data_IF_844939193192
#
_entry.id   IF_844939193192
#
_cell.length_a   1.000
_cell.length_b   1.000
_cell.length_c   1.000
_cell.angle_alpha   90.00
_cell.angle_beta   90.00
_cell.angle_gamma   90.00
#
_symmetry.space_group_name_H-M   'P 1'
#
loop_
_entity.id
_entity.type
_entity.pdbx_description
1 polymer ?
#
# COMPACT_ATOMS: atom_id res chain seq x y z
N UNK A 1 -6.96 -5.00 -13.74
CA UNK A 1 -6.39 -4.03 -12.43
C UNK A 1 -5.81 -2.72 -13.71
N UNK A 2 -5.05 -3.02 -14.63
CA UNK A 2 -4.41 -2.17 -15.42
C UNK A 2 -5.09 -1.48 -16.53
N UNK A 3 -6.10 -2.02 -17.02
CA UNK A 3 -7.00 -1.74 -18.17
C UNK A 3 -8.02 -1.06 -17.75
N UNK A 4 -8.78 -0.83 -16.72
CA UNK A 4 -10.05 -0.37 -16.05
C UNK A 4 -9.15 1.53 -15.44
N UNK A 5 -7.99 0.84 -15.19
CA UNK A 5 -7.78 1.94 -14.67
C UNK A 5 -6.26 2.84 -15.96
N UNK A 6 -6.51 2.75 -16.93
CA UNK A 6 -5.41 2.86 -18.38
C UNK A 6 -3.75 3.12 -17.79
N UNK A 7 -3.65 2.18 -17.21
CA UNK A 7 -2.06 1.64 -16.70
C UNK A 7 -1.63 2.70 -14.96
N UNK A 8 -2.32 3.56 -14.57
CA UNK A 8 -2.67 4.54 -13.72
C UNK A 8 -2.00 4.06 -12.02
N UNK A 9 -2.48 2.35 -12.02
CA UNK A 9 -2.27 1.76 -10.77
C UNK A 9 -1.25 0.23 -11.16
N UNK A 10 -0.57 0.80 -12.29
CA UNK A 10 0.75 0.01 -12.00
C UNK A 10 1.43 -0.61 -11.11
N UNK A 11 2.14 0.76 -10.56
CA UNK A 11 2.78 0.49 -9.35
C UNK A 11 1.95 0.14 -8.25
N UNK A 12 1.18 -0.29 -8.21
CA UNK A 12 0.24 -0.63 -6.97
C UNK A 12 0.98 -1.91 -6.03
N UNK A 13 0.98 -2.14 -4.67
CA UNK A 13 1.27 -3.08 -4.11
C UNK A 13 0.46 -4.73 -4.66
N UNK A 14 -0.77 -5.00 -5.00
CA UNK A 14 -0.68 -6.36 -5.88
C UNK A 14 0.49 -6.86 -6.98
N UNK A 15 1.19 -5.60 -7.34
CA UNK A 15 2.20 -5.91 -8.50
C UNK A 15 3.17 -6.16 -7.76
N UNK A 16 3.69 -5.28 -6.96
CA UNK A 16 5.18 -6.15 -5.89
C UNK A 16 4.77 -7.23 -5.38
N UNK A 17 3.97 -7.79 -4.67
CA UNK A 17 3.46 -9.24 -3.99
C UNK A 17 3.32 -9.97 -5.34
N UNK A 18 3.20 -9.79 -6.31
CA UNK A 18 3.07 -10.81 -7.96
C UNK A 18 4.24 -10.84 -8.21
N UNK A 19 5.19 -9.86 -8.20
CA UNK A 19 6.43 -9.53 -9.04
C UNK A 19 7.54 -10.48 -7.17
N UNK A 20 6.86 -10.49 -6.30
CA UNK A 20 7.59 -10.93 -5.22
C UNK A 20 7.46 -12.44 -5.64
N UNK A 21 6.70 -13.33 -5.55
CA UNK A 21 6.23 -14.55 -5.96
C UNK A 21 7.29 -14.81 -7.23
N UNK A 22 6.92 -14.29 -8.43
CA UNK A 22 7.90 -14.80 -9.70
C UNK A 22 9.40 -14.66 -8.94
N UNK A 23 10.24 -13.43 -8.23
CA UNK A 23 11.49 -13.97 -7.54
C UNK A 23 11.81 -14.94 -6.85
N UNK A 24 10.94 -15.43 -6.60
CA UNK A 24 11.07 -16.33 -5.59
C UNK A 24 10.35 -17.67 -5.96
N UNK A 25 10.41 -17.70 -7.77
CA UNK A 25 10.72 -18.77 -8.31
C UNK A 25 9.24 -19.80 -8.39
N UNK A 26 8.12 -19.09 -8.13
CA UNK A 26 6.85 -19.47 -8.47
C UNK A 26 6.08 -18.66 -9.46
N UNK A 27 5.24 -19.84 -10.36
CA UNK A 27 4.19 -19.76 -11.38
C UNK A 27 3.61 -19.16 -11.08
N UNK A 28 3.33 -17.75 -11.59
CA UNK A 28 1.91 -16.86 -10.60
C UNK A 28 0.90 -16.63 -12.18
N UNK A 29 -0.06 -16.46 -12.17
CA UNK A 29 -1.15 -15.93 -12.70
C UNK A 29 -1.74 -14.56 -12.17
N UNK A 30 -1.99 -13.70 -13.25
CA UNK A 30 -2.47 -12.75 -12.61
C UNK A 30 -4.20 -12.63 -13.05
N UNK A 31 -4.72 -12.86 -12.06
CA UNK A 31 -6.83 -13.29 -12.58
C UNK A 31 -6.81 -11.23 -11.77
N UNK A 32 -7.35 -10.69 -13.00
CA UNK A 32 -7.79 -8.78 -12.25
C UNK A 32 -9.44 -9.11 -12.74
N UNK A 33 -9.99 -9.29 -11.20
CA UNK A 33 -11.32 -9.17 -11.47
C UNK A 33 -12.38 -7.76 -12.09
N UNK A 34 -11.10 -7.18 -11.72
CA UNK A 34 -11.85 -5.67 -12.15
C UNK A 34 -11.75 -5.07 -13.75
N UNK A 35 -11.02 -5.78 -14.35
CA UNK A 35 -10.75 -5.29 -15.78
C UNK A 35 -11.47 -6.91 -16.59
N UNK A 36 -12.14 -8.06 -16.24
CA UNK A 36 -12.55 -9.13 -16.17
C UNK A 36 -14.35 -8.42 -16.04
N UNK A 37 -14.91 -7.83 -15.10
CA UNK A 37 -16.10 -7.08 -15.35
C UNK A 37 -15.89 -5.89 -16.14
N UNK A 38 -15.17 -5.18 -16.34
CA UNK A 38 -14.92 -4.10 -17.07
C UNK A 38 -15.51 -4.05 -18.81
N UNK A 39 -14.89 -5.67 -18.93
CA UNK A 39 -15.24 -6.38 -20.30
C UNK A 39 -16.52 -6.97 -20.41
N UNK A 40 -16.95 -7.49 -19.53
CA UNK A 40 -18.06 -8.51 -19.65
C UNK A 40 -19.27 -8.39 -19.48
N UNK A 41 -19.46 -6.77 -18.81
CA UNK A 41 -21.01 -5.95 -18.74
C UNK A 41 -21.99 -6.36 -19.53
N UNK A 42 -22.91 -7.21 -18.82
CA UNK A 42 -24.23 -7.37 -19.64
C UNK A 42 -25.53 -6.79 -19.23
N UNK A 43 -26.88 -6.26 -19.69
CA UNK A 43 -28.02 -6.04 -19.54
C UNK A 43 -28.70 -6.98 -18.50
N UNK A 44 -27.79 -8.48 -18.43
CA UNK A 44 -28.57 -9.42 -17.52
C UNK A 44 -27.07 -9.53 -16.41
N UNK A 45 -26.69 -9.20 -16.76
CA UNK A 45 -24.80 -9.35 -15.58
C UNK A 45 -24.72 -7.90 -15.26
N UNK A 46 -25.17 -6.62 -14.67
CA UNK A 46 -25.24 -5.24 -14.54
C UNK A 46 -23.53 -4.98 -13.52
N UNK A 47 -23.31 -5.97 -12.73
CA UNK A 47 -22.08 -5.53 -12.09
C UNK A 47 -20.87 -6.67 -12.54
N UNK A 48 -21.51 -7.39 -13.78
CA UNK A 48 -20.41 -8.40 -14.63
C UNK A 48 -20.04 -9.26 -13.47
N UNK A 49 -20.28 -9.41 -12.50
CA UNK A 49 -20.36 -10.43 -11.57
C UNK A 49 -20.44 -11.93 -11.41
N UNK A 50 -21.58 -11.85 -11.87
CA UNK A 50 -21.81 -13.81 -12.95
C UNK A 50 -20.78 -14.34 -13.53
N UNK A 51 -20.54 -13.38 -14.18
CA UNK A 51 -19.38 -13.70 -15.69
C UNK A 51 -17.80 -13.78 -14.99
N UNK A 52 -17.95 -13.08 -13.99
CA UNK A 52 -16.16 -12.99 -13.67
C UNK A 52 -16.47 -14.39 -12.08
N UNK A 53 -17.11 -14.77 -11.80
CA UNK A 53 -16.96 -15.79 -10.63
C UNK A 53 -16.95 -17.19 -11.64
N UNK A 54 -17.60 -17.03 -12.72
CA UNK A 54 -17.39 -18.52 -14.00
C UNK A 54 -16.12 -18.03 -14.23
N UNK A 55 -15.91 -17.25 -15.06
CA UNK A 55 -14.49 -17.26 -15.38
C UNK A 55 -13.37 -17.43 -14.10
N UNK A 56 -13.53 -17.10 -12.91
CA UNK A 56 -12.33 -17.89 -12.07
C UNK A 56 -12.19 -19.46 -11.83
N UNK A 57 -13.82 -19.69 -11.66
CA UNK A 57 -13.40 -21.43 -11.89
C UNK A 57 -13.19 -21.80 -12.75
N UNK A 58 -13.54 -21.83 -14.35
CA UNK A 58 -12.41 -21.95 -15.17
C UNK A 58 -11.26 -22.26 -15.40
N UNK A 59 -10.46 -20.65 -14.85
CA UNK A 59 -9.31 -20.32 -14.77
C UNK A 59 -8.59 -21.50 -13.86
N UNK A 60 -9.32 -21.44 -12.70
CA UNK A 60 -8.85 -22.83 -11.66
C UNK A 60 -8.67 -23.77 -11.93
N UNK A 61 -9.92 -24.81 -12.61
CA UNK A 61 -9.74 -25.72 -13.30
C UNK A 61 -8.94 -26.09 -14.34
N UNK A 62 -8.39 -25.03 -14.90
CA UNK A 62 -7.07 -25.49 -15.94
C UNK A 62 -5.57 -25.44 -15.39
N UNK A 63 -5.60 -24.07 -14.46
CA UNK A 63 -4.21 -23.77 -13.96
C UNK A 63 -3.66 -24.56 -12.65
N UNK A 64 -4.83 -24.39 -11.49
CA UNK A 64 -5.31 -25.71 -10.45
C UNK A 64 -3.77 -25.33 -9.78
N UNK A 65 -3.69 -23.86 -8.90
CA UNK A 65 -3.01 -23.44 -8.26
C UNK A 65 -2.70 -23.83 -6.27
N UNK A 66 -1.36 -24.06 -6.45
CA UNK A 66 -1.07 -24.61 -4.87
C UNK A 66 -1.90 -23.35 -3.60
N UNK A 67 -2.26 -21.84 -4.07
CA UNK A 67 -1.87 -20.97 -3.64
C UNK A 67 -2.80 -20.15 -3.87
N UNK A 68 -4.31 -19.25 -3.48
CA UNK A 68 -5.23 -18.43 -4.21
C UNK A 68 -4.46 -17.06 -3.46
N UNK A 69 -4.43 -15.81 -4.18
CA UNK A 69 -3.95 -14.71 -2.74
C UNK A 69 -5.07 -13.65 -3.98
N UNK A 70 -5.76 -13.52 -2.86
CA UNK A 70 -7.01 -12.50 -3.18
C UNK A 70 -6.75 -11.07 -2.67
N UNK A 71 -6.73 -9.96 -3.45
CA UNK A 71 -6.49 -9.07 -2.75
C UNK A 71 -7.21 -8.15 -2.58
N UNK A 72 -8.14 -7.22 -2.97
CA UNK A 72 -9.78 -6.34 -2.23
C UNK A 72 -10.76 -7.53 -2.97
N UNK A 73 -10.33 -7.84 -4.15
CA UNK A 73 -11.47 -8.89 -5.00
C UNK A 73 -13.12 -9.05 -4.40
N UNK A 74 -13.99 -7.51 -4.20
CA UNK A 74 -15.08 -7.46 -3.47
C UNK A 74 -16.72 -8.02 -4.46
N UNK A 75 -16.22 -8.29 -5.81
CA UNK A 75 -16.34 -8.67 -6.67
C UNK A 75 -16.69 -10.65 -6.53
N UNK A 76 -16.00 -10.93 -5.82
CA UNK A 76 -16.08 -12.49 -5.56
C UNK A 76 -16.67 -13.11 -4.69
N UNK A 77 -17.82 -14.05 -4.93
CA UNK A 77 -18.96 -14.40 -4.39
C UNK A 77 -18.53 -15.12 -2.95
N UNK A 78 -19.16 -15.20 -2.17
CA UNK A 78 -18.88 -16.42 -0.79
C UNK A 78 -18.99 -17.98 -1.63
N UNK A 79 -20.10 -17.91 -2.04
CA UNK A 79 -20.22 -19.40 -3.16
C UNK A 79 -19.34 -19.77 -3.63
N UNK A 80 -18.82 -19.03 -4.73
CA UNK A 80 -17.76 -19.48 -5.74
C UNK A 80 -16.43 -19.57 -4.93
N UNK A 81 -16.08 -19.34 -3.88
CA UNK A 81 -15.29 -19.79 -2.42
C UNK A 81 -15.42 -20.44 -2.12
N UNK A 82 -16.89 -20.90 -1.66
CA UNK A 82 -16.77 -22.27 -1.01
C UNK A 82 -16.59 -23.44 -1.66
N UNK A 83 -17.35 -23.19 -3.08
CA UNK A 83 -17.43 -24.22 -4.43
C UNK A 83 -15.80 -24.69 -4.58
N UNK A 84 -15.29 -23.75 -4.70
CA UNK A 84 -13.57 -24.16 -4.91
C UNK A 84 -13.10 -24.74 -3.59
N UNK A 85 -13.04 -24.28 -2.57
CA UNK A 85 -12.53 -25.06 -1.42
C UNK A 85 -13.32 -26.43 -1.21
N UNK A 86 -14.74 -26.88 -1.65
CA UNK A 86 -15.11 -28.37 -1.47
C UNK A 86 -14.71 -29.36 -2.99
N UNK A 87 -14.60 -28.10 -4.05
CA UNK A 87 -13.96 -29.02 -5.32
C UNK A 87 -12.43 -29.33 -5.58
N UNK A 88 -11.75 -28.26 -4.97
CA UNK A 88 -10.22 -28.21 -4.84
C UNK A 88 -9.63 -28.24 -3.34
N UNK A 89 -9.80 -29.36 -2.62
CA UNK A 89 -9.21 -29.46 -1.02
C UNK A 89 -8.24 -28.47 -1.21
N UNK A 90 -7.46 -29.47 -1.61
CA UNK A 90 -5.62 -29.07 -1.84
C UNK A 90 -5.18 -27.48 -1.79
N UNK A 91 -5.94 -26.26 -2.39
CA UNK A 91 -5.86 -24.94 -2.85
C UNK A 91 -5.80 -24.53 -1.14
N UNK A 92 -4.66 -23.51 -1.18
CA UNK A 92 -4.81 -22.39 -0.31
C UNK A 92 -5.48 -20.87 -0.35
N UNK A 93 -5.95 -20.62 0.26
CA UNK A 93 -6.41 -19.85 0.47
C UNK A 93 -6.11 -18.27 1.22
N UNK A 94 -5.84 -17.19 0.48
CA UNK A 94 -5.86 -16.08 1.66
C UNK A 94 -6.15 -15.02 1.42
N UNK A 95 -5.93 -13.56 1.61
CA UNK A 95 -6.32 -12.23 1.66
C UNK A 95 -5.66 -11.72 2.18
N UNK A 96 -5.38 -10.25 1.27
CA UNK A 96 -4.57 -9.20 2.20
C UNK A 96 -5.05 -8.22 1.72
N UNK A 97 -5.20 -6.98 2.45
CA UNK A 97 -6.22 -5.44 2.38
C UNK A 97 -5.14 -4.33 3.01
N UNK A 98 -4.91 -3.87 2.04
CA UNK A 98 -4.50 -2.44 1.76
C UNK A 98 -5.01 -1.39 2.76
N UNK A 99 -5.99 -0.71 2.98
CA UNK A 99 -7.09 0.06 2.72
C UNK A 99 -7.06 0.00 4.50
N UNK A 100 -6.90 1.16 4.88
CA UNK A 100 -7.01 1.62 6.58
C UNK A 100 -8.73 0.97 6.66
N UNK A 101 -8.24 0.09 8.21
CA UNK A 101 -9.69 -0.36 8.56
C UNK A 101 -9.32 -0.12 9.77
N UNK A 102 -10.65 0.83 10.54
CA UNK A 102 -10.96 0.94 12.09
C UNK A 102 -12.48 1.37 12.06
N UNK A 103 -13.17 2.02 13.53
CA UNK A 103 -14.81 2.34 13.08
C UNK A 103 -14.67 3.40 12.61
N UNK A 104 -14.18 4.13 12.36
CA UNK A 104 -14.12 5.24 11.01
C UNK A 104 -14.61 4.95 9.66
N UNK A 105 -13.59 3.65 9.19
CA UNK A 105 -14.37 3.33 7.94
C UNK A 105 -14.42 2.07 8.02
N UNK A 106 -15.60 1.85 8.95
CA UNK A 106 -16.61 0.42 8.47
C UNK A 106 -17.07 -0.06 7.73
N UNK A 107 -16.86 0.40 6.39
CA UNK A 107 -17.01 -0.20 4.97
C UNK A 107 -15.75 -0.76 4.58
N UNK A 108 -14.40 -0.60 4.55
CA UNK A 108 -13.42 -1.56 4.38
C UNK A 108 -13.00 -2.52 5.69
N UNK A 109 -13.90 -2.54 6.75
CA UNK A 109 -14.40 -3.28 7.78
C UNK A 109 -14.89 -4.91 7.00
N UNK A 110 -15.88 -4.06 6.79
CA UNK A 110 -17.19 -5.32 6.37
C UNK A 110 -16.20 -5.99 5.17
N UNK A 111 -15.83 -4.91 4.21
CA UNK A 111 -14.90 -5.80 3.09
C UNK A 111 -14.12 -6.78 3.08
N UNK A 112 -13.41 -6.13 4.05
CA UNK A 112 -12.12 -7.27 4.42
C UNK A 112 -12.97 -8.44 5.35
N UNK A 113 -13.73 -8.84 6.03
CA UNK A 113 -14.85 -9.64 6.52
C UNK A 113 -15.71 -10.73 5.55
N UNK A 114 -15.63 -9.84 4.28
CA UNK A 114 -16.80 -10.41 3.48
C UNK A 114 -16.12 -11.82 3.52
N UNK A 115 -14.74 -12.28 3.06
CA UNK A 115 -13.77 -13.58 3.29
C UNK A 115 -13.42 -14.09 4.11
N UNK A 116 -13.06 -13.46 5.08
CA UNK A 116 -12.32 -13.67 6.35
C UNK A 116 -12.55 -14.85 6.85
N UNK A 117 -13.53 -15.71 7.10
CA UNK A 117 -13.56 -16.98 8.13
C UNK A 117 -13.62 -17.93 6.90
N UNK A 118 -13.24 -17.55 5.45
CA UNK A 118 -13.08 -19.24 4.30
C UNK A 118 -11.68 -18.77 4.14
N UNK A 119 -11.08 -17.92 4.60
CA UNK A 119 -9.42 -17.91 4.31
C UNK A 119 -8.63 -18.79 5.17
N UNK A 120 -7.57 -19.67 4.70
CA UNK A 120 -6.97 -19.99 5.97
C UNK A 120 -5.60 -18.99 6.65
N UNK A 121 -5.53 -18.01 5.86
CA UNK A 121 -4.95 -16.85 6.78
C UNK A 121 -5.54 -15.41 5.65
N UNK A 122 -5.07 -14.44 6.58
CA UNK A 122 -5.69 -13.02 6.53
C UNK A 122 -4.12 -12.14 6.61
N UNK A 123 -4.40 -10.81 6.24
CA UNK A 123 -3.31 -10.26 5.91
C UNK A 123 -3.76 -8.55 5.84
N UNK A 124 -3.47 -7.84 6.75
CA UNK A 124 -4.14 -6.59 6.76
C UNK A 124 -2.59 -5.47 7.38
N UNK A 125 -2.55 -4.55 6.43
CA UNK A 125 -1.52 -3.38 6.90
C UNK A 125 -1.92 -2.52 8.08
N UNK A 126 -2.58 -3.07 8.99
CA UNK A 126 -2.36 -2.16 10.18
C UNK A 126 -2.77 -3.32 11.13
N UNK A 127 -2.31 -3.11 12.50
CA UNK A 127 -2.04 -3.89 13.70
C UNK A 127 -3.15 -4.87 13.72
N UNK A 128 -3.37 -6.18 13.38
CA UNK A 128 -4.15 -7.07 13.61
C UNK A 128 -5.52 -7.19 15.13
N UNK A 129 -4.58 -6.80 15.96
CA UNK A 129 -5.06 -6.34 16.78
C UNK A 129 -6.19 -5.26 17.45
N UNK A 130 -5.86 -3.66 16.67
CA UNK A 130 -6.76 -3.69 16.55
C UNK A 130 -8.25 -3.27 15.56
N UNK A 131 -8.33 -4.23 15.06
CA UNK A 131 -9.57 -4.67 14.12
C UNK A 131 -10.71 -4.54 14.72
N UNK A 132 -10.56 -4.44 15.90
CA UNK A 132 -12.12 -4.29 16.58
C UNK A 132 -13.30 -5.09 16.49
N UNK A 133 -13.22 -6.51 16.11
CA UNK A 133 -13.67 -7.92 16.09
C UNK A 133 -12.97 -9.21 16.58
N UNK A 134 -13.79 -10.23 17.04
CA UNK A 134 -13.17 -11.40 17.20
C UNK A 134 -13.03 -12.04 16.47
N UNK A 135 -11.20 -12.36 16.12
CA UNK A 135 -10.77 -13.02 14.99
C UNK A 135 -10.77 -14.69 15.36
N UNK A 136 -10.99 -15.60 14.69
CA UNK A 136 -11.59 -16.87 14.65
C UNK A 136 -10.33 -17.69 13.56
N UNK A 137 -9.79 -16.53 12.63
CA UNK A 137 -8.73 -17.11 11.65
C UNK A 137 -7.77 -16.28 12.06
N UNK A 138 -6.70 -17.41 11.57
CA UNK A 138 -5.42 -16.33 11.47
C UNK A 138 -4.85 -15.10 10.53
N UNK A 139 -4.40 -14.11 11.44
CA UNK A 139 -4.31 -12.39 11.12
C UNK A 139 -3.71 -11.99 11.04
N UNK A 140 -2.56 -11.73 10.11
CA UNK A 140 -1.08 -10.74 10.13
C UNK A 140 -1.22 -9.75 9.72
N UNK A 141 0.19 -9.13 10.37
CA UNK A 141 0.34 -7.42 9.82
C UNK A 141 0.85 -7.99 8.90
N UNK A 142 1.00 -7.12 7.57
CA UNK A 142 1.51 -7.33 6.39
C UNK A 142 2.04 -5.74 5.94
N UNK A 143 2.91 -5.03 5.79
CA UNK A 143 3.49 -4.08 5.45
C UNK A 143 3.50 -4.34 4.25
N UNK A 144 3.27 -2.77 3.61
CA UNK A 144 3.59 -2.31 2.16
C UNK A 144 5.10 -2.88 1.54
N UNK A 145 4.90 -3.76 0.51
CA UNK A 145 6.15 -3.77 -0.28
C UNK A 145 6.76 -2.45 -0.51
N UNK A 146 8.22 -2.74 -0.63
CA UNK A 146 9.07 -2.41 -2.22
C UNK A 146 9.34 -3.41 -2.92
N UNK A 147 9.54 -2.93 -4.35
CA UNK A 147 10.07 -3.89 -5.19
C UNK A 147 11.15 -3.13 -6.28
N UNK A 148 12.13 -4.06 -6.36
CA UNK A 148 13.52 -3.27 -7.13
C UNK A 148 13.47 -3.32 -8.29
N UNK A 149 12.03 -3.65 -9.14
CA UNK A 149 11.76 -2.45 -10.49
C UNK A 149 11.08 -1.50 -10.47
N UNK A 150 10.57 -1.21 -9.49
CA UNK A 150 9.75 -0.30 -9.39
C UNK A 150 10.00 1.15 -8.57
N UNK A 151 11.15 0.83 -6.99
CA UNK A 151 11.60 1.35 -6.57
C UNK A 151 13.23 1.93 -6.87
N UNK A 152 13.16 2.34 -7.65
CA UNK A 152 15.08 2.64 -8.47
C UNK A 152 15.24 3.72 -8.04
N UNK A 153 14.59 4.83 -7.52
CA UNK A 153 15.52 5.74 -6.96
C UNK A 153 16.71 5.91 -6.04
N UNK A 154 17.36 6.72 -5.80
CA UNK A 154 18.30 6.83 -4.48
C UNK A 154 18.10 8.62 -4.70
N UNK A 155 17.30 8.90 -4.16
CA UNK A 155 16.89 10.98 -4.22
C UNK A 155 18.19 11.17 -3.25
N UNK A 156 19.07 10.65 -2.22
CA UNK A 156 19.68 10.65 -1.12
C UNK A 156 21.09 10.92 -1.90
N UNK A 157 21.28 10.25 -3.05
CA UNK A 157 22.56 10.51 -3.80
C UNK A 157 22.94 12.03 -4.76
N UNK A 158 21.54 12.50 -5.37
CA UNK A 158 21.27 13.54 -6.04
C UNK A 158 21.40 14.83 -5.02
N UNK A 159 22.27 15.66 -5.45
CA UNK A 159 22.52 16.63 -5.25
C UNK A 159 21.84 17.95 -5.77
N UNK A 160 21.29 17.87 -6.35
CA UNK A 160 20.24 19.25 -7.56
C UNK A 160 18.55 18.82 -7.61
N UNK A 161 18.34 18.40 -6.39
CA UNK A 161 16.75 18.64 -6.19
C UNK A 161 16.03 19.87 -6.10
N UNK A 162 15.30 19.57 -7.01
CA UNK A 162 13.63 20.76 -7.13
C UNK A 162 13.06 21.54 -6.06
N UNK A 163 12.86 20.71 -5.23
CA UNK A 163 11.61 20.53 -3.94
C UNK A 163 12.61 19.78 -2.95
N UNK A 164 11.83 20.20 -1.86
CA UNK A 164 11.99 20.22 -0.41
C UNK A 164 11.38 18.86 0.21
N UNK A 165 9.88 18.85 0.00
CA UNK A 165 8.71 17.86 0.36
C UNK A 165 7.82 17.61 -0.62
N UNK A 166 7.82 16.67 -0.65
CA UNK A 166 6.88 16.08 -1.68
C UNK A 166 5.40 15.64 -0.66
N UNK A 167 4.46 15.87 -1.44
CA UNK A 167 3.16 15.37 -1.26
C UNK A 167 2.30 14.74 -1.87
N UNK A 168 1.80 13.64 -2.08
CA UNK A 168 0.67 13.74 -3.53
C UNK A 168 -0.54 12.77 -2.77
N UNK A 169 -2.11 13.34 -2.76
CA UNK A 169 -3.60 11.88 -2.85
C UNK A 169 -4.10 12.17 -4.15
N UNK A 170 -4.65 11.08 -3.52
CA UNK A 170 -6.13 11.00 -4.59
C UNK A 170 -7.19 11.43 -4.32
N UNK A 171 -7.52 12.44 -3.33
CA UNK A 171 -8.45 12.97 -2.92
C UNK A 171 -9.75 11.94 -2.74
N UNK A 172 -9.48 10.44 -2.67
CA UNK A 172 -10.89 9.75 -3.09
C UNK A 172 -12.08 9.44 -4.34
N UNK A 173 -10.63 10.03 -5.20
CA UNK A 173 -11.45 10.24 -6.22
C UNK A 173 -11.57 9.21 -7.68
N UNK A 174 -12.65 8.45 -7.46
CA UNK A 174 -12.70 7.49 -8.56
C UNK A 174 -11.93 6.97 -10.18
N UNK A 175 -11.38 8.26 -10.09
CA UNK A 175 -10.76 7.92 -11.73
C UNK A 175 -9.30 9.04 -11.73
N UNK A 176 -9.31 9.44 -10.41
CA UNK A 176 -7.80 10.27 -10.40
C UNK A 176 -7.95 11.66 -10.90
N UNK A 177 -8.66 11.82 -10.89
CA UNK A 177 -9.18 13.44 -11.29
C UNK A 177 -9.71 14.20 -9.76
N UNK A 178 -8.98 15.62 -9.48
CA UNK A 178 -9.59 16.64 -8.75
C UNK A 178 -10.54 17.00 -9.38
N UNK A 179 -11.44 16.89 -8.23
CA UNK A 179 -12.90 17.41 -8.33
C UNK A 179 -12.80 18.98 -8.07
N UNK A 180 -13.54 19.57 -8.51
CA UNK A 180 -14.21 21.46 -7.03
C UNK A 180 -14.85 20.63 -6.44
N UNK A 181 -14.68 21.82 -5.17
CA UNK A 181 -15.39 21.82 -4.44
C UNK A 181 -15.05 20.52 -3.45
N UNK A 182 -14.91 19.40 -3.48
CA UNK A 182 -14.56 18.47 -3.09
C UNK A 182 -13.26 19.18 -2.23
N UNK A 183 -13.23 19.05 -0.99
CA UNK A 183 -12.47 19.13 0.19
C UNK A 183 -11.73 17.74 1.16
N UNK A 184 -10.51 17.50 1.38
CA UNK A 184 -9.81 16.79 2.56
C UNK A 184 -9.13 17.56 3.68
N UNK A 185 -9.52 16.93 4.96
CA UNK A 185 -8.95 17.19 6.04
C UNK A 185 -7.11 17.81 5.94
N UNK A 186 -6.78 16.80 4.83
CA UNK A 186 -5.53 16.84 5.02
C UNK A 186 -4.76 18.60 4.45
N UNK A 187 -5.53 18.88 3.04
CA UNK A 187 -5.26 20.22 2.71
C UNK A 187 -5.05 21.64 4.22
N UNK A 188 -6.19 21.28 4.67
CA UNK A 188 -6.58 22.00 5.58
C UNK A 188 -4.43 21.81 6.34
N UNK A 189 -4.30 20.37 7.03
CA UNK A 189 -2.90 20.31 7.72
C UNK A 189 -1.85 20.98 6.31
N UNK A 190 -1.45 20.62 5.14
CA UNK A 190 -0.90 20.75 4.65
C UNK A 190 -0.52 22.28 4.36
N UNK A 191 -1.56 23.31 4.54
CA UNK A 191 -1.70 24.59 4.33
C UNK A 191 -1.02 25.41 5.40
N UNK A 192 -1.85 24.64 6.60
CA UNK A 192 -1.03 25.18 7.75
C UNK A 192 0.53 25.10 8.11
N UNK A 193 1.13 23.73 7.45
CA UNK A 193 2.47 23.52 7.59
C UNK A 193 3.30 24.31 6.32
N UNK A 194 2.94 25.02 5.83
CA UNK A 194 3.18 25.76 4.38
C UNK A 194 3.51 27.17 5.31
N UNK A 195 2.64 27.62 6.25
CA UNK A 195 2.24 28.91 6.76
C UNK A 195 3.59 29.06 7.58
N UNK A 196 4.17 27.52 8.34
CA UNK A 196 4.65 27.50 9.41
C UNK A 196 6.41 27.09 9.13
N UNK A 197 6.21 27.04 7.46
CA UNK A 197 7.43 26.30 6.78
C UNK A 197 8.05 27.45 5.33
N UNK A 198 8.04 28.71 5.12
CA UNK A 198 7.77 29.40 4.26
C UNK A 198 8.78 29.71 3.30
N UNK A 199 10.14 28.93 3.48
CA UNK A 199 11.01 28.88 2.66
C UNK A 199 11.38 27.78 2.41
N UNK A 200 10.52 26.54 2.14
CA UNK A 200 10.50 25.15 2.24
C UNK A 200 9.49 24.97 0.55
N UNK A 201 10.29 24.59 -0.46
CA UNK A 201 9.38 24.56 -1.71
C UNK A 201 8.34 23.21 -1.10
N UNK A 202 7.07 23.11 -1.69
CA UNK A 202 6.59 22.16 -1.62
C UNK A 202 5.96 21.71 -3.42
N UNK A 203 6.48 20.16 -3.25
CA UNK A 203 5.70 19.83 -4.65
C UNK A 203 4.32 18.97 -4.39
N UNK A 204 3.18 19.11 -4.59
CA UNK A 204 1.99 18.57 -3.80
C UNK A 204 0.84 18.28 -5.32
N UNK A 205 0.49 16.89 -4.64
CA UNK A 205 -0.44 17.03 -5.93
C UNK A 205 -1.67 16.28 -5.48
N UNK A 206 -2.42 16.52 -6.12
CA UNK A 206 -4.72 15.98 -5.60
C UNK A 206 -5.02 17.01 -4.86
N UNK A 207 -4.25 18.24 -4.77
CA UNK A 207 -4.86 19.51 -4.11
C UNK A 207 -4.00 20.42 -4.33
N UNK A 208 -4.52 21.56 -3.90
CA UNK A 208 -4.07 23.27 -4.59
C UNK A 208 -3.82 23.00 -6.39
N UNK A 209 -5.52 22.95 -6.38
CA UNK A 209 -5.62 22.80 -8.10
C UNK A 209 -4.71 21.60 -8.73
N UNK A 210 -3.67 21.20 -8.35
CA UNK A 210 -2.74 20.49 -8.71
C UNK A 210 -3.47 18.93 -9.12
N UNK A 211 -3.65 18.23 -10.49
CA UNK A 211 -4.20 16.92 -10.34
C UNK A 211 -3.15 15.75 -9.84
N UNK A 212 -4.31 14.88 -9.79
CA UNK A 212 -2.98 13.36 -8.95
C UNK A 212 -2.50 13.15 -9.84
N UNK A 213 -1.15 12.46 -9.51
CA UNK A 213 0.15 11.59 -10.20
C UNK A 213 -0.22 10.71 -9.86
N UNK A 214 0.09 9.92 -10.61
CA UNK A 214 0.26 8.13 -11.42
C UNK A 214 1.31 7.56 -12.07
N UNK A 215 1.98 6.36 -11.88
CA UNK A 215 2.78 5.46 -12.65
C UNK A 215 3.84 6.37 -12.46
N UNK A 216 4.58 6.31 -13.59
CA UNK A 216 5.76 6.42 -14.52
C UNK A 216 5.86 8.06 -14.04
N UNK A 217 4.30 9.11 -14.38
CA UNK A 217 4.31 10.52 -13.95
C UNK A 217 4.53 10.43 -12.23
N UNK A 218 3.92 9.66 -11.41
CA UNK A 218 4.19 9.73 -10.24
C UNK A 218 5.83 9.80 -9.50
N UNK A 219 6.56 8.68 -10.04
CA UNK A 219 7.83 8.35 -9.75
C UNK A 219 9.05 9.61 -10.56
N UNK A 220 8.44 10.57 -11.95
CA UNK A 220 9.24 11.58 -12.90
C UNK A 220 8.95 12.41 -11.30
N UNK A 221 7.65 12.97 -10.63
CA UNK A 221 8.05 13.85 -9.85
C UNK A 221 8.66 13.49 -8.40
N UNK A 222 8.31 12.55 -7.89
CA UNK A 222 9.16 12.14 -6.87
C UNK A 222 10.60 12.63 -6.53
N UNK A 223 10.83 11.95 -8.37
CA UNK A 223 12.90 11.66 -8.57
C UNK A 223 13.17 13.69 -8.33
N UNK A 224 12.00 14.63 -7.96
CA UNK A 224 12.98 15.74 -8.35
C UNK A 224 12.61 16.09 -6.40
N UNK A 225 12.06 15.57 -5.21
CA UNK A 225 12.33 15.89 -3.80
C UNK A 225 12.76 15.47 -3.27
N UNK A 226 13.39 16.22 -2.48
CA UNK A 226 14.19 15.39 -0.97
C UNK A 226 13.54 14.65 0.13
N UNK A 227 12.87 15.14 0.65
CA UNK A 227 11.90 14.77 1.54
C UNK A 227 10.16 13.97 0.76
N UNK A 228 9.74 13.44 1.68
CA UNK A 228 8.61 13.09 1.76
C UNK A 228 7.27 12.87 2.54
N UNK A 229 6.48 13.14 2.70
CA UNK A 229 5.50 13.13 3.78
C UNK A 229 4.15 11.80 4.11
N UNK A 230 4.46 11.14 4.48
CA UNK A 230 3.22 10.47 4.45
C UNK A 230 2.20 10.66 5.56
N UNK A 231 1.15 10.98 5.36
CA UNK A 231 -0.01 12.36 5.60
C UNK A 231 -1.71 10.79 5.23
N UNK A 232 -1.93 10.05 6.18
CA UNK A 232 -2.79 9.90 6.04
C UNK A 232 -3.99 10.06 6.43
N UNK A 233 -5.71 10.12 5.80
CA UNK A 233 -6.99 10.31 6.11
C UNK A 233 -7.18 10.46 7.65
N UNK A 234 -7.60 11.43 8.44
CA UNK A 234 -8.29 10.61 9.79
C UNK A 234 -7.09 10.51 10.97
N UNK A 235 -7.26 10.01 11.84
CA UNK A 235 -6.19 9.84 12.44
C UNK A 235 -5.35 8.70 12.85
N UNK A 236 -4.12 8.66 12.83
CA UNK A 236 -3.26 7.63 12.88
C UNK A 236 -3.57 6.45 13.44
N UNK A 237 -3.47 4.78 12.59
CA UNK A 237 -3.58 3.97 13.07
C UNK A 237 -2.15 3.02 13.45
N UNK A 238 -2.23 2.10 14.19
CA UNK A 238 -0.93 1.67 15.04
C UNK A 238 -0.37 0.71 13.53
N UNK A 239 0.45 0.76 13.10
CA UNK A 239 1.15 0.35 12.19
C UNK A 239 0.54 0.54 10.61
N UNK A 240 -0.19 1.17 10.91
CA UNK A 240 -1.25 1.99 8.85
C UNK A 240 -0.34 2.64 8.35
N UNK A 241 0.19 2.26 7.13
CA UNK A 241 0.87 3.05 6.10
C UNK A 241 0.03 3.01 4.96
N UNK A 242 -0.13 4.48 4.33
CA UNK A 242 -0.65 4.09 2.82
C UNK A 242 0.55 3.28 1.95
N UNK A 243 0.18 2.68 0.45
CA UNK A 243 1.25 2.60 -0.23
C UNK A 243 2.43 3.73 -0.22
N UNK A 244 1.84 4.75 -0.82
CA UNK A 244 2.79 6.02 -0.69
C UNK A 244 4.06 6.26 0.01
N UNK A 245 4.21 5.79 1.64
CA UNK A 245 5.21 5.43 2.27
C UNK A 245 6.22 4.46 2.07
N UNK A 246 5.73 2.92 1.15
CA UNK A 246 6.83 2.25 0.47
C UNK A 246 7.69 2.79 -0.53
N UNK A 247 6.64 3.63 -1.22
CA UNK A 247 7.27 4.51 -2.39
C UNK A 247 8.24 5.24 -2.39
N UNK A 248 7.90 6.25 -1.37
CA UNK A 248 8.97 7.53 -0.80
C UNK A 248 9.96 6.72 -0.05
N UNK A 249 10.03 6.27 0.79
CA UNK A 249 11.36 5.16 1.54
C UNK A 249 12.13 4.48 0.57
N UNK A 250 11.53 3.96 -0.54
CA UNK A 250 11.94 2.90 -1.45
C UNK A 250 12.86 3.67 -2.83
N UNK A 251 12.35 4.77 -2.58
CA UNK A 251 12.92 5.58 -4.08
C UNK A 251 13.97 6.47 -2.53
N UNK A 252 14.45 6.31 -1.93
CA UNK A 252 14.91 7.36 -1.23
C UNK A 252 14.79 8.52 -0.58
N UNK A 253 13.65 9.02 -0.43
CA UNK A 253 13.61 10.65 -0.05
C UNK A 253 13.37 9.70 1.99
N UNK A 254 13.44 10.89 2.62
CA UNK A 254 13.39 10.97 3.70
C UNK A 254 12.46 10.97 4.38
N UNK A 255 11.74 10.33 5.34
CA UNK A 255 10.26 10.43 5.10
C UNK A 255 9.60 10.18 6.26
N UNK A 256 8.76 11.44 6.71
CA UNK A 256 8.12 11.88 7.41
C UNK A 256 6.63 11.06 7.81
N UNK A 257 6.51 10.67 8.95
CA UNK A 257 5.05 10.22 9.90
C UNK A 257 4.30 10.14 10.86
N UNK A 258 3.71 10.21 11.30
CA UNK A 258 2.95 10.47 12.74
C UNK A 258 3.34 9.38 13.48
N UNK A 259 4.10 9.90 14.20
CA UNK A 259 4.84 8.47 15.80
C UNK A 259 3.26 7.76 16.27
N UNK A 260 2.19 8.15 16.06
CA UNK A 260 1.19 7.59 16.64
C UNK A 260 0.87 6.22 15.56
N UNK A 261 1.10 6.49 14.41
CA UNK A 261 1.54 5.09 13.62
C UNK A 261 2.28 4.07 14.20
N UNK A 262 3.19 4.57 15.06
CA UNK A 262 3.97 3.03 15.73
C UNK A 262 5.37 2.12 14.91
N UNK A 263 5.73 3.33 13.50
CA UNK A 263 6.37 2.71 13.01
C UNK A 263 7.87 2.63 13.37
N UNK A 264 8.42 3.91 14.47
CA UNK A 264 9.32 3.63 14.96
C UNK A 264 9.50 1.92 16.03
N UNK A 265 8.62 1.29 16.20
CA UNK A 265 8.57 -0.26 15.94
C UNK A 265 9.65 -0.60 15.17
N UNK A 266 9.89 -0.63 13.93
CA UNK A 266 10.30 -1.10 13.05
C UNK A 266 11.62 -0.14 12.12
N UNK A 267 11.36 0.82 12.41
CA UNK A 267 12.50 2.00 11.80
C UNK A 267 12.94 2.73 12.83
N UNK A 268 14.29 3.15 13.08
CA UNK A 268 14.74 3.97 14.00
C UNK A 268 15.01 5.16 13.42
N UNK A 269 14.97 6.63 14.50
CA UNK A 269 15.37 8.01 14.27
C UNK A 269 16.25 8.15 13.08
N UNK A 270 17.17 7.22 13.27
CA UNK A 270 18.57 7.38 11.53
C UNK A 270 17.63 6.42 10.28
N UNK A 271 16.79 5.95 9.96
CA UNK A 271 15.98 5.55 9.19
C UNK A 271 14.74 6.39 8.63
N UNK A 272 13.64 6.95 9.66
CA UNK A 272 12.91 7.57 9.37
C UNK A 272 12.72 8.86 10.34
N UNK A 273 11.96 9.93 9.76
CA UNK A 273 11.81 10.88 10.89
C UNK A 273 10.16 10.48 11.76
N UNK A 274 9.72 10.68 12.77
CA UNK A 274 8.41 10.58 13.32
C UNK A 274 7.92 11.88 13.74
N UNK A 275 7.05 12.53 13.61
CA UNK A 275 6.43 13.76 14.17
C UNK A 275 4.93 13.77 15.70
N UNK A 276 5.11 14.30 15.96
CA UNK A 276 3.91 14.54 17.13
C UNK A 276 2.60 15.33 16.57
N UNK A 277 2.97 16.76 16.33
CA UNK A 277 2.04 17.09 15.51
C UNK A 277 2.64 17.70 14.92
N UNK A 278 1.94 18.70 14.11
CA UNK A 278 1.69 20.08 13.38
C UNK A 278 3.28 21.35 13.38
N UNK A 279 3.36 21.38 14.46
CA UNK A 279 4.70 22.47 14.91
C UNK A 279 5.90 21.21 15.12
N UNK A 280 5.72 19.96 15.55
CA UNK A 280 7.07 19.27 15.68
C UNK A 280 7.39 19.07 13.89
N UNK A 281 6.25 18.64 13.27
CA UNK A 281 6.69 18.39 11.81
C UNK A 281 7.88 19.80 11.31
N UNK A 282 7.07 21.05 11.54
CA UNK A 282 7.87 21.83 10.84
C UNK A 282 9.03 22.60 11.02
N UNK A 283 9.19 21.99 12.46
CA UNK A 283 10.64 21.96 12.93
C UNK A 283 11.51 21.07 12.46
N UNK A 284 10.98 19.91 12.76
CA UNK A 284 11.99 18.63 11.56
C UNK A 284 12.03 19.12 10.41
N UNK A 285 11.44 19.50 9.34
CA UNK A 285 11.33 19.79 8.25
C UNK A 285 12.16 20.97 8.18
N UNK A 286 12.36 22.08 8.43
CA UNK A 286 13.17 23.46 8.58
C UNK A 286 14.95 23.08 8.79
N UNK A 287 14.84 21.90 10.53
CA UNK A 287 16.18 21.51 10.45
C UNK A 287 16.92 20.82 9.55
N UNK A 288 16.32 19.67 8.68
CA UNK A 288 16.69 18.40 7.66
C UNK A 288 16.77 19.61 6.37
N UNK A 289 15.96 20.68 6.06
CA UNK A 289 16.33 20.91 5.10
C UNK A 289 17.68 21.82 4.81
N UNK A 290 17.80 22.55 5.95
CA UNK A 290 19.27 23.00 6.42
C UNK A 290 20.37 21.87 6.22
N UNK A 291 20.11 20.81 7.02
CA UNK A 291 21.30 20.03 6.91
C UNK A 291 21.00 18.94 6.00
N UNK A 292 21.73 19.28 4.72
CA UNK A 292 21.72 18.01 3.77
C UNK A 292 21.70 16.81 4.25
N UNK A 293 23.33 16.64 4.68
CA UNK A 293 24.36 15.73 5.28
C UNK A 293 23.55 14.74 5.90
N UNK A 294 22.93 15.08 6.50
CA UNK A 294 21.88 14.31 7.68
C UNK A 294 20.69 13.89 6.89
N UNK A 295 20.15 14.69 6.10
CA UNK A 295 18.69 14.18 5.52
C UNK A 295 19.15 12.66 5.01
N UNK A 296 20.48 13.02 3.70
CA UNK A 296 20.92 12.00 3.37
C UNK A 296 20.97 10.99 3.86
N UNK A 297 21.63 11.02 4.98
CA UNK A 297 22.22 9.64 5.90
C UNK A 297 20.82 9.43 6.23
N UNK A 298 20.24 9.65 6.88
CA UNK A 298 18.77 9.44 7.29
C UNK A 298 17.56 8.10 6.17
N UNK A 299 17.89 9.20 4.81
CA UNK A 299 16.93 8.66 3.72
C UNK A 299 17.60 7.27 3.30
N UNK A 300 19.05 7.46 3.06
CA UNK A 300 19.67 6.46 2.47
C UNK A 300 19.58 4.84 3.75
N UNK A 301 19.97 5.02 5.33
CA UNK A 301 19.26 3.88 5.76
C UNK A 301 18.43 3.35 6.01
N UNK A 302 16.98 4.58 5.84
CA UNK A 302 15.97 4.43 5.65
C UNK A 302 15.14 3.29 4.48
N UNK A 303 15.67 4.11 3.11
CA UNK A 303 15.88 2.82 2.21
C UNK A 303 16.43 1.29 1.97
N UNK A 304 17.72 1.34 2.39
CA UNK A 304 18.60 -0.09 2.63
C UNK A 304 17.93 -0.76 3.60
N UNK A 305 17.34 -0.42 4.99
CA UNK A 305 16.76 -0.80 5.51
C UNK A 305 15.60 -1.40 5.04
N UNK A 306 14.89 -0.70 4.51
CA UNK A 306 13.11 -1.19 3.85
C UNK A 306 13.39 -2.56 2.42
N UNK A 307 14.23 -2.08 1.59
CA UNK A 307 14.82 -2.69 0.77
C UNK A 307 15.14 -4.08 1.30
N UNK A 308 15.96 -4.03 2.31
CA UNK A 308 16.22 -5.20 2.95
C UNK A 308 15.49 -5.98 3.68
N UNK A 309 14.28 -5.43 4.51
CA UNK A 309 13.56 -6.59 5.31
C UNK A 309 11.98 -5.61 4.80
N UNK A 310 11.66 -5.06 4.34
CA UNK A 310 10.70 -5.00 3.40
C UNK A 310 10.33 -5.46 2.05
N UNK A 311 11.21 -5.83 1.37
CA UNK A 311 10.69 -6.03 -0.44
C UNK A 311 9.48 -7.21 -0.53
N UNK A 312 9.41 -7.17 -2.05
CA UNK A 312 8.47 -7.95 -2.28
C UNK A 312 8.77 -9.63 -2.21
N UNK A 313 10.00 -10.09 -2.33
CA UNK A 313 9.77 -11.28 -2.28
C UNK A 313 9.81 -11.77 -1.19
N UNK A 314 10.25 -11.03 0.40
CA UNK A 314 10.24 -11.65 1.31
C UNK A 314 8.97 -11.68 2.40
N UNK A 315 8.37 -10.33 1.35
CA UNK A 315 6.65 -10.06 1.68
C UNK A 315 6.04 -11.45 1.06
N UNK A 316 6.39 -11.74 -0.26
CA UNK A 316 5.54 -13.06 -0.51
C UNK A 316 5.57 -14.78 -0.46
N UNK A 317 7.06 -14.75 0.58
CA UNK A 317 7.36 -15.79 1.10
C UNK A 317 6.89 -15.88 2.44
N UNK A 318 6.30 -14.67 3.11
CA UNK A 318 5.20 -14.78 4.38
C UNK A 318 4.32 -15.03 4.17
N UNK A 319 3.48 -14.36 2.81
CA UNK A 319 2.25 -14.63 2.45
C UNK A 319 2.26 -16.19 2.39
N UNK A 320 3.41 -17.37 1.57
CA UNK A 320 3.06 -18.47 2.07
C UNK A 320 3.44 -19.09 3.03
N UNK A 321 4.43 -18.86 3.49
CA UNK A 321 4.58 -19.57 4.89
C UNK A 321 3.34 -19.46 5.97
N UNK A 322 2.84 -18.31 6.31
CA UNK A 322 1.52 -18.06 6.79
C UNK A 322 0.87 -19.13 6.47
N UNK A 323 -0.12 -18.81 5.18
CA UNK A 323 -0.75 -19.69 4.23
C UNK A 323 -0.74 -21.36 5.07
N UNK A 324 0.22 -21.79 4.37
CA UNK A 324 0.78 -23.28 4.69
C UNK A 324 1.23 -23.24 6.27
N UNK A 325 1.50 -22.97 7.29
CA UNK A 325 1.89 -22.82 8.66
C UNK A 325 3.20 -23.82 8.29
N UNK A 326 3.92 -22.97 7.39
CA UNK A 326 5.13 -23.63 7.73
C UNK A 326 6.03 -22.42 8.56
N UNK A 327 6.91 -23.65 9.70
CA UNK A 327 7.61 -23.29 10.21
C UNK A 327 9.06 -22.10 10.23
N UNK A 328 9.37 -20.91 10.56
CA UNK A 328 10.11 -20.64 10.01
C UNK A 328 10.83 -19.83 10.97
N UNK A 329 11.98 -19.44 10.96
CA UNK A 329 12.28 -17.60 11.79
C UNK A 329 11.62 -16.64 11.75
N UNK A 330 11.05 -15.80 12.81
CA UNK A 330 10.58 -14.74 12.81
C UNK A 330 10.90 -13.49 11.44
N UNK A 331 9.72 -12.96 11.25
CA UNK A 331 10.17 -12.22 10.13
C UNK A 331 10.48 -10.70 10.65
N UNK A 332 10.98 -10.01 10.40
CA UNK A 332 10.92 -8.81 10.92
C UNK A 332 10.60 -7.87 11.49
N UNK A 333 9.12 -7.99 11.15
CA UNK A 333 8.16 -6.95 11.46
C UNK A 333 7.28 -7.90 12.75
N UNK A 334 7.69 -9.05 12.97
CA UNK A 334 7.20 -10.03 14.28
C UNK A 334 7.63 -9.58 14.83
N UNK A 335 6.81 -9.22 16.20
CA UNK A 335 7.24 -8.99 17.39
C UNK A 335 6.22 -9.86 18.34
#
# INVERSE_FOLDING_TARGET
FNERHNGRLFYNTGKRINNGFIRSNHSVLEFSDRDIVSYYRKINDFDGSKRLNKKMIEVISNYLPDLIVFGHADLIKRETILFIKKTYPNIRLCQWFLDRMDTKWISNLVRFQHKYDLMDANFCTSDPKTLGFKKNKPTYYLPNPVDESFEKLKNYENDFLNNDVFFAMSHGVHRGILKRGKFDEREIFIQKLKELTPNVKYDLFGMDSNQPVWADNFINQISNSKMGLNLSQGKPVKYYSSDRFAQLIGNGLLVFIDEKSKFSDFLNKNEIVTYKNLKDLSKKIIKLNKNDQLRKKIAKNGRNKYHKFFNSKIISEFIITKTFNIKTKKYYWEK
#
